data_IF_678411453244
#
_entry.id   IF_678411453244
#
_cell.length_a   1.000
_cell.length_b   1.000
_cell.length_c   1.000
_cell.angle_alpha   90.00
_cell.angle_beta   90.00
_cell.angle_gamma   90.00
#
_symmetry.space_group_name_H-M   'P 1'
#
loop_
_entity.id
_entity.type
_entity.pdbx_description
1 polymer ?
#
# COMPACT_ATOMS: atom_id res chain seq x y z
N UNK A 1 -6.22 -3.70 -10.98
CA UNK A 1 -6.01 -2.96 -9.47
C UNK A 1 -5.89 -4.00 -8.56
N UNK A 2 -5.02 -3.94 -7.47
CA UNK A 2 -5.10 -4.41 -6.55
C UNK A 2 -5.42 -3.82 -5.27
N UNK A 3 -5.82 -4.73 -4.46
CA UNK A 3 -6.45 -4.72 -3.17
C UNK A 3 -5.52 -5.16 -2.06
N UNK A 4 -4.76 -4.30 -0.78
CA UNK A 4 -4.36 -4.72 0.23
C UNK A 4 -4.72 -4.48 1.17
N UNK A 5 -4.71 -5.23 2.35
CA UNK A 5 -5.02 -5.14 3.93
C UNK A 5 -4.19 -4.42 4.50
N UNK A 6 -3.78 -3.56 5.25
CA UNK A 6 -2.40 -2.91 6.19
C UNK A 6 -2.99 -2.59 7.44
N UNK A 7 -2.27 -3.20 8.52
CA UNK A 7 -2.63 -2.88 9.51
C UNK A 7 -1.29 -1.71 10.35
N UNK A 8 -2.05 -1.04 11.12
CA UNK A 8 -1.40 -0.14 11.63
C UNK A 8 -1.16 1.12 11.06
N UNK A 9 -1.87 1.40 10.10
CA UNK A 9 -2.25 2.44 9.44
C UNK A 9 -2.94 3.46 10.33
N UNK A 10 -2.64 4.29 11.62
CA UNK A 10 -3.41 4.95 12.50
C UNK A 10 -3.71 6.49 11.86
N UNK A 11 -2.91 7.29 10.95
CA UNK A 11 -2.85 8.49 10.70
C UNK A 11 -2.44 8.66 9.42
N UNK A 12 -2.61 10.20 8.40
CA UNK A 12 -2.44 10.23 7.33
C UNK A 12 -0.90 9.66 7.21
N UNK A 13 0.03 10.27 8.02
CA UNK A 13 1.63 10.10 8.01
C UNK A 13 1.56 9.00 7.59
N UNK A 14 0.90 7.65 8.13
CA UNK A 14 0.98 6.95 7.75
C UNK A 14 0.49 6.14 6.83
N UNK A 15 -0.12 6.60 6.03
CA UNK A 15 -0.91 6.75 4.59
C UNK A 15 0.31 6.89 3.56
N UNK A 16 0.35 8.22 3.64
CA UNK A 16 1.68 8.75 3.30
C UNK A 16 3.32 8.35 2.50
N UNK A 17 3.80 7.47 3.70
CA UNK A 17 4.67 6.83 4.23
C UNK A 17 4.27 5.19 2.71
N UNK A 18 3.24 4.57 3.07
CA UNK A 18 2.54 3.88 2.27
C UNK A 18 2.64 3.97 0.22
N UNK A 19 1.69 5.06 0.52
CA UNK A 19 1.89 5.59 -1.06
C UNK A 19 3.05 6.01 -1.52
N UNK A 20 4.08 6.24 -0.48
CA UNK A 20 5.76 6.73 -1.25
C UNK A 20 6.35 5.21 -1.09
N UNK A 21 6.38 4.51 -0.88
CA UNK A 21 6.64 3.46 -0.94
C UNK A 21 6.52 2.34 -2.34
N UNK A 22 5.01 2.54 -2.24
CA UNK A 22 4.59 1.92 -3.64
C UNK A 22 4.93 2.31 -4.77
N UNK A 23 4.95 4.14 -4.50
CA UNK A 23 5.36 4.82 -5.42
C UNK A 23 6.95 4.76 -6.30
N UNK A 24 7.42 4.15 -5.16
CA UNK A 24 9.08 3.69 -5.75
C UNK A 24 9.14 2.58 -6.47
N UNK A 25 8.34 1.73 -6.24
CA UNK A 25 8.24 0.45 -6.88
C UNK A 25 7.32 0.60 -7.88
N UNK A 26 6.63 1.76 -8.41
CA UNK A 26 5.52 1.47 -9.50
C UNK A 26 5.52 3.40 -9.18
N UNK A 27 6.25 3.98 -9.98
CA UNK A 27 6.26 5.67 -9.96
C UNK A 27 4.90 6.13 -10.96
N UNK A 28 4.21 5.22 -12.01
CA UNK A 28 3.21 5.78 -12.69
C UNK A 28 2.18 5.03 -12.10
N UNK A 29 2.14 4.14 -10.74
CA UNK A 29 1.07 3.79 -10.37
C UNK A 29 -0.23 4.88 -9.62
N UNK A 30 -1.32 4.63 -9.65
CA UNK A 30 -2.52 5.49 -8.70
C UNK A 30 -2.70 4.37 -7.67
N UNK A 31 -2.47 5.33 -6.54
CA UNK A 31 -2.30 4.68 -4.96
C UNK A 31 -3.23 5.14 -4.31
N UNK A 32 -4.50 4.52 -3.76
CA UNK A 32 -5.41 5.27 -3.02
C UNK A 32 -5.50 4.19 -1.28
N UNK A 33 -5.53 5.73 -0.75
CA UNK A 33 -5.19 4.99 0.65
C UNK A 33 -6.51 5.40 1.72
N UNK A 34 -7.24 4.14 2.48
CA UNK A 34 -8.46 3.96 3.19
C UNK A 34 -8.19 4.16 4.32
N UNK A 35 -8.12 4.97 5.41
CA UNK A 35 -7.48 4.77 6.89
C UNK A 35 -8.59 4.73 7.65
N UNK A 36 -9.88 4.61 6.97
CA UNK A 36 -11.09 4.10 7.99
C UNK A 36 -11.17 2.20 7.90
N UNK A 37 -10.51 2.12 6.80
CA UNK A 37 -10.87 0.82 6.67
C UNK A 37 -9.34 -0.29 6.84
N UNK A 38 -8.13 0.81 6.46
CA UNK A 38 -6.70 -0.04 6.45
C UNK A 38 -6.70 -0.48 4.66
N UNK A 39 -7.58 -0.23 3.91
CA UNK A 39 -7.19 -0.82 2.73
C UNK A 39 -6.53 -0.02 2.08
N UNK A 40 -5.43 -0.41 1.18
CA UNK A 40 -5.12 0.32 0.11
C UNK A 40 -5.26 -0.25 -1.19
N UNK A 41 -5.01 0.51 -2.07
CA UNK A 41 -5.04 0.10 -3.58
C UNK A 41 -4.43 0.55 -4.53
N UNK A 42 -4.18 -0.17 -5.14
CA UNK A 42 -3.01 0.41 -6.44
C UNK A 42 -3.25 -0.15 -7.20
N UNK A 43 -3.48 1.37 -8.69
CA UNK A 43 -3.75 0.80 -9.87
C UNK A 43 -2.41 1.09 -11.15
N UNK A 44 -2.20 -0.04 -11.26
CA UNK A 44 -0.54 0.30 -12.69
C UNK A 44 -0.12 -0.75 -12.14
N UNK A 45 1.17 -1.33 -13.50
CA UNK A 45 1.91 -2.07 -13.51
C UNK A 45 2.96 -2.70 -12.68
N UNK A 46 2.21 -3.21 -11.12
CA UNK A 46 2.97 -3.30 -10.33
C UNK A 46 2.59 -4.93 -9.37
N UNK A 47 3.22 -5.68 -9.14
CA UNK A 47 2.78 -6.91 -8.60
C UNK A 47 2.09 -6.60 -7.26
N UNK A 48 1.75 -8.03 -6.59
CA UNK A 48 0.61 -7.93 -5.45
C UNK A 48 1.82 -7.91 -4.42
N UNK A 49 2.74 -9.03 -4.78
CA UNK A 49 4.06 -9.36 -3.88
C UNK A 49 5.27 -8.03 -3.79
N UNK A 50 5.12 -6.63 -4.69
CA UNK A 50 5.93 -5.74 -5.22
C UNK A 50 5.09 -4.83 -4.15
N UNK A 51 4.20 -4.54 -4.39
CA UNK A 51 3.39 -3.86 -3.06
C UNK A 51 3.38 -4.25 -1.80
N UNK A 52 3.32 -5.29 -1.15
CA UNK A 52 3.28 -6.00 -0.33
C UNK A 52 4.73 -5.86 0.42
N UNK A 53 5.59 -6.28 -0.65
CA UNK A 53 7.58 -6.07 0.07
C UNK A 53 7.36 -4.65 0.44
N UNK A 54 6.71 -3.71 -0.07
CA UNK A 54 7.37 -1.75 -0.25
C UNK A 54 6.24 -1.57 1.15
N UNK A 55 5.33 -1.89 0.83
CA UNK A 55 4.58 -1.52 2.43
C UNK A 55 5.13 -2.20 4.00
N UNK A 56 5.84 -3.13 3.98
CA UNK A 56 6.12 -4.09 4.60
C UNK A 56 7.85 -3.56 5.30
N UNK A 57 8.55 -2.97 4.16
CA UNK A 57 9.83 -2.38 3.81
C UNK A 57 9.61 -1.19 5.06
N UNK A 58 8.90 -0.55 5.10
CA UNK A 58 8.10 0.54 6.09
C UNK A 58 7.61 0.07 7.60
N UNK A 59 7.40 -1.24 7.36
CA UNK A 59 7.12 -1.39 8.78
C UNK A 59 5.60 -1.84 9.43
N UNK A 60 4.84 -2.13 8.05
CA UNK A 60 3.33 -1.86 8.40
C UNK A 60 3.13 -3.37 7.83
N UNK A 61 2.10 -4.49 8.64
CA UNK A 61 1.67 -5.57 8.77
C UNK A 61 0.49 -5.43 7.74
N UNK A 62 0.89 -6.36 6.30
CA UNK A 62 0.08 -6.44 5.27
C UNK A 62 -0.65 -7.88 4.59
N UNK A 63 -1.85 -7.60 5.19
CA UNK A 63 -2.71 -9.35 4.64
C UNK A 63 -3.03 -8.56 3.38
N UNK A 64 -2.76 -9.31 2.59
CA UNK A 64 -3.37 -10.40 1.00
C UNK A 64 -4.66 -10.35 0.96
N UNK A 65 -5.76 -9.69 0.17
CA UNK A 65 -6.97 -10.17 0.10
C UNK A 65 -6.93 -10.82 -1.45
N UNK A 66 -7.51 -11.61 -1.32
CA UNK A 66 -7.05 -12.31 -2.70
C UNK A 66 -8.08 -12.08 -4.00
#
# INVERSE_FOLDING_TARGET
MLRLKVSGMTCEGCASAVKRAIGRVSPGAEITVDLASGEVRVDGPVSMEAAASAIAAVGFAVATSG
#
